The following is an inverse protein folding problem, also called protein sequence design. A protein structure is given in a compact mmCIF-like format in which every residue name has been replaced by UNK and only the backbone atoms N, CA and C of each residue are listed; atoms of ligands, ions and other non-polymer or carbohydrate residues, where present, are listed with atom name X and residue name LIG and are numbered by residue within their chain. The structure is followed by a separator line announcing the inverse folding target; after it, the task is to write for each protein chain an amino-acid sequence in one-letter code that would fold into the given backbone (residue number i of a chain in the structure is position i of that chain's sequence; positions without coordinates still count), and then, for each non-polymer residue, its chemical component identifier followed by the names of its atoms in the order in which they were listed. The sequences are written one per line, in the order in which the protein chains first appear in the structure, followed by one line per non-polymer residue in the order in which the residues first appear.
data_IF_888236496973
#
_entry.id   IF_888236496973
#
_cell.length_a   1.000
_cell.length_b   1.000
_cell.length_c   1.000
_cell.angle_alpha   90.00
_cell.angle_beta   90.00
_cell.angle_gamma   90.00
#
_symmetry.space_group_name_H-M   'P 1'
#
loop_
_entity.id
_entity.type
_entity.pdbx_description
1 polymer ?
#
# COMPACT_ATOMS: atom_id res chain seq x y z
N UNK A 1 3.12 -7.84 -22.61
CA UNK A 1 2.79 -8.70 -22.34
C UNK A 1 3.39 -9.43 -20.75
N UNK A 2 2.60 -10.05 -19.77
CA UNK A 2 3.04 -10.30 -18.62
C UNK A 2 2.96 -11.81 -18.26
N UNK A 3 4.01 -12.37 -17.50
CA UNK A 3 4.09 -13.43 -17.64
C UNK A 3 3.74 -14.27 -16.32
N UNK A 4 4.10 -13.42 -14.81
CA UNK A 4 3.71 -13.88 -13.52
C UNK A 4 2.15 -14.32 -13.72
N UNK A 5 1.97 -15.38 -12.55
CA UNK A 5 0.94 -15.54 -12.13
C UNK A 5 -0.09 -14.64 -11.20
N UNK A 6 0.66 -13.80 -9.95
CA UNK A 6 -0.13 -12.85 -9.59
C UNK A 6 0.72 -11.09 -9.68
N UNK A 7 0.39 -10.41 -9.90
CA UNK A 7 1.44 -9.20 -9.72
C UNK A 7 0.36 -8.11 -9.09
N UNK A 8 0.74 -6.96 -8.46
CA UNK A 8 -0.22 -6.07 -7.90
C UNK A 8 1.28 -4.74 -7.75
N UNK A 9 0.86 -3.38 -8.61
CA UNK A 9 1.84 -2.32 -8.88
C UNK A 9 1.05 -1.15 -8.04
N UNK A 10 1.90 -0.62 -7.19
CA UNK A 10 1.11 0.68 -6.18
C UNK A 10 1.97 1.99 -6.50
N UNK A 11 1.31 2.57 -6.71
CA UNK A 11 1.87 4.30 -6.29
C UNK A 11 2.31 4.74 -4.82
N UNK A 12 3.40 5.38 -4.76
CA UNK A 12 4.43 5.27 -3.39
C UNK A 12 3.81 7.22 -3.11
N UNK A 13 3.30 7.55 -4.21
CA UNK A 13 3.19 8.91 -4.12
C UNK A 13 1.71 9.57 -3.17
N UNK A 14 1.05 8.94 -2.80
CA UNK A 14 0.10 9.16 -2.47
C UNK A 14 -0.16 7.86 -1.01
N UNK A 15 -0.57 8.95 0.23
CA UNK A 15 -0.53 8.32 1.67
C UNK A 15 -1.47 6.84 1.33
N UNK A 16 -2.73 6.84 0.00
CA UNK A 16 -3.44 5.65 0.37
C UNK A 16 -2.67 4.75 -0.43
N UNK A 17 -1.73 4.79 -1.10
CA UNK A 17 -0.76 3.33 -2.13
C UNK A 17 -1.99 2.98 -2.72
N UNK A 18 -2.60 3.91 -3.46
CA UNK A 18 -3.54 3.38 -4.92
C UNK A 18 -2.63 2.51 -5.63
N UNK A 19 -3.53 1.44 -5.85
CA UNK A 19 -3.17 0.18 -7.00
C UNK A 19 -3.32 0.62 -8.10
N UNK A 20 -2.53 0.72 -9.21
CA UNK A 20 -2.41 1.09 -10.61
C UNK A 20 -2.52 -0.34 -11.66
N UNK A 21 -1.47 -1.16 -11.21
CA UNK A 21 -2.32 -2.32 -11.95
C UNK A 21 -2.40 -3.76 -11.42
N UNK A 22 -3.02 -4.96 -11.02
CA UNK A 22 -3.36 -5.63 -10.20
C UNK A 22 -3.66 -6.88 -10.91
N UNK A 23 -3.11 -7.99 -10.52
CA UNK A 23 -3.64 -9.28 -11.26
C UNK A 23 -3.96 -10.72 -10.39
N UNK A 24 -4.73 -11.22 -10.08
CA UNK A 24 -5.19 -12.14 -9.14
C UNK A 24 -4.18 -11.87 -7.93
N UNK A 25 -4.46 -10.83 -7.53
CA UNK A 25 -4.06 -10.19 -6.25
C UNK A 25 -4.06 -10.95 -4.61
N UNK A 26 -5.02 -11.51 -4.71
CA UNK A 26 -5.90 -12.32 -3.84
C UNK A 26 -5.70 -13.32 -3.80
N UNK A 27 -5.06 -14.00 -4.84
CA UNK A 27 -4.37 -15.72 -5.26
C UNK A 27 -3.60 -16.25 -4.57
N UNK A 28 -3.73 -17.11 -3.21
CA UNK A 28 -2.72 -17.94 -2.42
C UNK A 28 -1.59 -18.37 -3.68
N UNK A 29 -0.14 -17.90 -3.08
CA UNK A 29 0.83 -18.21 -3.21
C UNK A 29 1.76 -18.79 -2.76
N UNK A 30 2.90 -19.44 -2.88
CA UNK A 30 4.27 -19.58 -2.41
C UNK A 30 5.01 -18.31 -2.43
N UNK A 31 5.16 -17.73 -1.33
CA UNK A 31 5.93 -16.70 -1.31
C UNK A 31 7.79 -16.92 -0.97
N UNK A 32 7.78 -17.91 -0.82
CA UNK A 32 9.38 -18.51 -1.41
C UNK A 32 10.31 -17.50 -0.37
N UNK A 33 11.33 -16.89 -0.10
CA UNK A 33 12.14 -15.86 0.38
C UNK A 33 11.27 -14.59 1.08
N UNK A 34 10.59 -14.08 0.28
CA UNK A 34 9.72 -13.15 0.10
C UNK A 34 9.10 -13.15 1.82
N UNK A 35 8.99 -13.91 2.36
CA UNK A 35 9.06 -14.24 3.94
C UNK A 35 10.01 -13.68 4.77
N UNK A 36 11.01 -13.17 4.62
CA UNK A 36 12.27 -12.52 4.86
C UNK A 36 12.17 -11.77 5.60
N UNK A 37 10.91 -10.48 4.62
CA UNK A 37 10.54 -8.78 5.11
C UNK A 37 9.59 -9.43 6.08
N UNK A 38 9.15 -10.83 6.40
CA UNK A 38 8.19 -10.30 8.12
C UNK A 38 9.04 -11.17 8.41
N UNK A 39 10.43 -11.96 8.83
CA UNK A 39 11.51 -12.43 10.00
C UNK A 39 12.40 -10.75 10.10
N UNK A 40 12.47 -9.94 9.12
CA UNK A 40 12.90 -9.15 9.46
C UNK A 40 12.50 -7.66 10.67
N UNK A 41 11.04 -7.79 10.15
CA UNK A 41 10.24 -6.69 10.60
C UNK A 41 9.95 -7.75 11.89
N UNK A 42 9.35 -8.24 12.63
CA UNK A 42 9.20 -9.16 13.75
C UNK A 42 10.66 -8.93 14.69
N UNK A 43 11.93 -9.20 13.95
CA UNK A 43 13.18 -8.95 14.81
C UNK A 43 13.01 -7.39 15.19
N UNK A 44 12.56 -6.41 14.08
CA UNK A 44 13.18 -5.06 14.09
C UNK A 44 12.10 -4.58 15.22
N UNK A 45 11.15 -5.22 15.09
CA UNK A 45 9.77 -4.63 16.50
C UNK A 45 10.55 -5.04 17.47
N UNK A 46 11.22 -5.76 17.91
CA UNK A 46 11.44 -6.82 18.94
C UNK A 46 12.89 -6.33 19.69
N UNK A 47 13.59 -6.10 18.80
CA UNK A 47 15.17 -5.91 19.04
C UNK A 47 15.23 -4.28 18.62
N UNK A 48 15.78 -3.57 19.93
CA UNK A 48 16.23 -1.92 19.51
C UNK A 48 17.83 -1.73 19.51
N UNK A 49 18.49 -2.36 20.10
CA UNK A 49 19.75 -2.82 19.74
C UNK A 49 20.13 -3.52 18.90
N UNK A 50 20.50 -3.16 17.97
CA UNK A 50 21.01 -4.21 16.79
C UNK A 50 22.82 -4.48 16.54
N UNK A 51 23.43 -3.93 17.86
CA UNK A 51 24.59 -4.42 18.15
C UNK A 51 24.50 -5.48 19.07
N UNK A 52 23.36 -5.72 19.66
CA UNK A 52 23.81 -7.53 20.66
C UNK A 52 24.06 -8.42 19.69
N UNK A 53 24.77 -9.14 20.51
CA UNK A 53 25.77 -10.56 19.76
C UNK A 53 24.68 -11.83 20.31
N UNK A 54 24.73 -12.60 19.07
CA UNK A 54 24.36 -13.98 19.36
C UNK A 54 25.26 -14.74 18.51
N UNK A 55 25.18 -16.36 18.85
CA UNK A 55 25.70 -17.44 18.37
C UNK A 55 25.16 -18.24 17.63
N UNK A 56 25.22 -18.39 16.58
CA UNK A 56 24.92 -19.88 15.81
C UNK A 56 24.92 -21.21 16.52
N UNK A 57 23.62 -21.31 17.08
CA UNK A 57 23.15 -22.57 17.47
C UNK A 57 23.69 -23.94 17.04
N UNK A 58 22.98 -25.09 17.67
CA UNK A 58 23.72 -26.35 16.44
C UNK A 58 22.39 -26.84 15.61
N UNK A 59 21.32 -26.22 16.48
CA UNK A 59 19.66 -26.33 16.37
C UNK A 59 19.43 -25.15 14.91
N UNK A 60 19.88 -23.69 15.19
CA UNK A 60 20.04 -22.97 13.90
C UNK A 60 20.73 -23.77 12.38
N UNK A 61 21.61 -24.33 12.71
CA UNK A 61 22.44 -24.41 11.66
C UNK A 61 22.13 -26.32 11.02
N UNK A 62 21.69 -27.29 12.01
CA UNK A 62 20.70 -28.26 11.47
C UNK A 62 19.40 -28.32 11.08
N UNK A 63 18.67 -27.17 10.86
CA UNK A 63 17.80 -26.91 10.53
C UNK A 63 17.86 -26.07 8.85
N UNK A 64 18.68 -25.60 8.12
CA UNK A 64 19.06 -25.79 7.41
C UNK A 64 20.08 -26.43 6.63
N UNK A 65 20.53 -27.27 6.82
CA UNK A 65 21.61 -28.77 6.64
C UNK A 65 21.00 -29.63 5.81
N UNK A 66 20.98 -29.75 4.28
CA UNK A 66 20.70 -31.17 3.56
C UNK A 66 19.39 -29.94 2.63
N UNK A 67 18.79 -29.08 3.17
CA UNK A 67 17.62 -28.53 2.21
C UNK A 67 17.75 -28.17 1.50
N UNK A 68 19.27 -27.54 0.76
CA UNK A 68 19.30 -27.10 -0.54
C UNK A 68 19.35 -25.11 -0.90
N UNK A 69 18.72 -24.96 0.88
CA UNK A 69 18.29 -23.54 1.60
C UNK A 69 19.55 -22.58 0.94
N UNK A 70 19.39 -21.37 0.50
CA UNK A 70 21.01 -20.74 0.51
C UNK A 70 21.08 -19.84 1.99
N UNK A 71 22.59 -20.27 1.94
CA UNK A 71 23.12 -20.09 3.69
C UNK A 71 23.94 -18.89 3.43
N UNK A 72 24.36 -18.41 4.42
CA UNK A 72 25.53 -17.24 4.44
C UNK A 72 27.18 -18.38 4.74
N UNK A 73 26.46 -19.35 4.78
CA UNK A 73 27.51 -20.44 5.60
C UNK A 73 28.22 -20.50 6.82
N UNK A 74 27.27 -20.02 7.56
CA UNK A 74 27.14 -19.91 8.99
C UNK A 74 28.20 -20.99 9.79
N UNK A 75 28.62 -21.00 10.71
CA UNK A 75 29.28 -22.11 11.30
C UNK A 75 28.84 -21.79 13.02
N UNK A 76 28.67 -23.18 13.65
CA UNK A 76 27.95 -23.36 15.01
C UNK A 76 29.45 -22.69 15.92
N UNK A 77 28.76 -22.36 17.01
CA UNK A 77 29.46 -20.88 17.47
C UNK A 77 29.83 -20.19 17.07
N UNK A 78 29.74 -19.49 15.84
CA UNK A 78 30.21 -18.08 15.57
C UNK A 78 29.03 -17.32 16.27
N UNK A 79 29.78 -16.17 16.47
CA UNK A 79 29.28 -15.00 17.05
C UNK A 79 28.85 -13.47 15.91
N UNK A 80 27.71 -13.79 15.71
CA UNK A 80 26.91 -12.28 15.04
C UNK A 80 26.28 -11.39 15.71
N UNK A 81 26.63 -10.03 15.09
CA UNK A 81 25.68 -8.92 16.00
C UNK A 81 24.12 -9.21 15.22
N UNK A 82 22.95 -8.78 15.75
CA UNK A 82 22.05 -8.93 15.01
C UNK A 82 21.57 -8.19 13.85
N UNK A 83 22.04 -7.09 13.71
CA UNK A 83 22.51 -6.50 11.92
C UNK A 83 23.02 -6.66 11.43
N UNK A 84 24.66 -7.76 11.43
CA UNK A 84 25.09 -8.74 10.44
C UNK A 84 23.92 -9.54 9.66
N UNK A 85 23.41 -10.29 10.60
CA UNK A 85 22.25 -11.27 10.53
C UNK A 85 21.37 -11.25 9.81
N UNK A 86 20.38 -9.45 10.01
CA UNK A 86 19.69 -9.09 8.98
C UNK A 86 20.06 -8.40 7.43
N UNK A 87 21.15 -8.56 7.62
CA UNK A 87 22.18 -8.07 6.10
C UNK A 87 22.40 -8.81 5.52
N UNK A 88 23.00 -10.34 5.99
CA UNK A 88 22.62 -11.33 5.71
C UNK A 88 21.31 -12.01 5.12
N UNK A 89 20.55 -12.19 6.06
CA UNK A 89 18.74 -12.73 5.67
C UNK A 89 18.37 -11.65 4.62
N UNK A 90 18.12 -10.21 4.37
CA UNK A 90 17.66 -9.56 3.20
C UNK A 90 18.61 -9.73 2.19
N UNK A 91 20.14 -9.25 2.02
CA UNK A 91 20.98 -8.90 0.84
C UNK A 91 21.31 -10.36 0.00
N UNK A 92 21.23 -11.55 1.01
CA UNK A 92 21.89 -12.64 0.84
C UNK A 92 21.09 -13.96 0.17
N UNK A 93 19.75 -13.59 0.80
CA UNK A 93 18.58 -14.07 1.25
C UNK A 93 19.26 -15.34 1.90
N UNK A 94 20.09 -15.26 3.04
CA UNK A 94 20.56 -16.50 4.23
C UNK A 94 19.41 -17.11 4.96
N UNK A 95 19.18 -17.96 4.93
CA UNK A 95 18.45 -18.87 5.56
C UNK A 95 18.70 -19.84 6.96
N UNK A 96 20.37 -19.74 6.84
CA UNK A 96 20.82 -19.89 8.41
C UNK A 96 20.92 -18.79 9.28
N UNK A 97 20.66 -17.75 8.68
CA UNK A 97 20.65 -16.16 9.27
C UNK A 97 19.41 -16.15 9.90
N UNK A 98 18.17 -16.42 9.42
CA UNK A 98 16.64 -16.47 9.61
C UNK A 98 16.44 -17.54 10.81
N UNK A 99 17.70 -18.10 10.80
CA UNK A 99 17.05 -19.97 11.92
C UNK A 99 17.58 -18.86 13.77
N UNK A 100 18.79 -18.44 13.64
CA UNK A 100 19.82 -17.62 14.33
C UNK A 100 18.75 -16.07 14.47
N UNK A 101 17.93 -15.82 14.21
CA UNK A 101 17.35 -14.43 14.16
C UNK A 101 16.50 -15.21 14.90
N UNK A 102 15.65 -16.31 14.75
CA UNK A 102 14.14 -16.41 15.44
C UNK A 102 14.47 -17.52 16.68
N UNK A 103 15.86 -17.80 17.05
CA UNK A 103 15.96 -18.71 17.84
C UNK A 103 16.26 -17.55 19.31
N UNK A 104 17.42 -16.66 18.63
CA UNK A 104 17.39 -15.25 19.37
C UNK A 104 16.19 -14.11 19.59
N UNK A 105 15.35 -14.34 19.22
CA UNK A 105 14.27 -13.08 19.28
C UNK A 105 12.99 -14.15 20.12
N UNK A 106 13.27 -15.00 19.89
CA UNK A 106 11.29 -15.98 20.53
C UNK A 106 12.16 -17.22 21.36
N UNK A 107 13.17 -17.78 21.29
CA UNK A 107 13.49 -19.03 22.41
C UNK A 107 13.55 -20.28 21.09
N UNK A 108 12.71 -20.12 20.16
CA UNK A 108 12.53 -20.98 19.07
C UNK A 108 12.17 -20.57 17.86
N UNK A 109 12.08 -21.44 17.08
CA UNK A 109 11.52 -20.96 15.64
C UNK A 109 9.83 -21.32 15.60
N UNK A 110 9.25 -22.40 16.37
CA UNK A 110 8.24 -22.03 16.10
C UNK A 110 7.36 -21.12 17.53
N UNK A 111 7.71 -20.68 18.10
CA UNK A 111 7.80 -19.24 18.49
C UNK A 111 7.65 -18.35 17.98
N UNK A 112 8.68 -18.08 17.02
CA UNK A 112 8.84 -17.09 16.03
C UNK A 112 7.92 -16.79 14.83
N UNK A 113 7.55 -17.98 14.67
CA UNK A 113 6.90 -18.11 13.24
C UNK A 113 5.39 -17.54 14.28
N UNK A 114 4.78 -18.49 15.73
CA UNK A 114 3.61 -17.69 16.12
C UNK A 114 3.83 -15.93 16.28
N UNK A 115 4.73 -15.49 16.09
CA UNK A 115 5.13 -14.20 16.04
C UNK A 115 5.04 -13.64 14.82
N UNK A 116 5.80 -14.08 13.78
CA UNK A 116 5.14 -13.80 11.90
C UNK A 116 3.62 -14.02 11.73
N UNK A 117 3.05 -14.70 12.38
CA UNK A 117 1.90 -15.08 11.88
C UNK A 117 0.73 -14.02 12.13
N UNK A 118 0.91 -13.71 13.81
CA UNK A 118 0.73 -12.65 14.69
C UNK A 118 0.61 -11.47 14.41
N UNK A 119 2.06 -10.96 13.71
CA UNK A 119 1.87 -9.30 13.35
C UNK A 119 1.42 -9.26 12.31
N UNK A 120 1.37 -10.39 10.98
CA UNK A 120 0.78 -10.44 10.16
C UNK A 120 -0.49 -10.27 10.21
N UNK A 121 -1.38 -10.83 11.16
CA UNK A 121 -2.98 -10.76 11.15
C UNK A 121 -3.38 -9.35 11.73
N UNK A 122 -2.12 -9.07 12.53
CA UNK A 122 -2.58 -7.01 13.20
C UNK A 122 -2.52 -6.24 11.91
N UNK A 123 -1.99 -6.73 10.91
CA UNK A 123 -2.35 -5.66 9.43
C UNK A 123 -3.32 -6.13 8.57
N UNK A 124 -4.19 -7.21 8.90
CA UNK A 124 -5.41 -7.48 8.11
C UNK A 124 -5.34 -8.58 7.06
N UNK A 125 -3.59 -9.36 7.18
CA UNK A 125 -3.37 -10.29 6.19
C UNK A 125 -4.00 -11.26 6.70
N UNK A 126 -5.12 -11.62 5.89
CA UNK A 126 -6.44 -13.01 5.95
C UNK A 126 -5.70 -13.90 4.85
N UNK A 127 -5.02 -13.71 4.20
CA UNK A 127 -5.01 -15.06 3.15
C UNK A 127 -3.33 -15.32 3.36
N UNK A 128 -2.45 -15.15 4.34
CA UNK A 128 -1.14 -15.30 4.50
C UNK A 128 -1.23 -16.04 5.84
N UNK A 129 0.01 -17.17 5.72
CA UNK A 129 0.14 -18.28 6.63
C UNK A 129 1.83 -18.62 6.45
N UNK A 130 2.60 -18.33 7.40
CA UNK A 130 4.12 -19.26 7.33
C UNK A 130 4.11 -19.82 8.53
N UNK A 131 4.61 -20.92 8.34
CA UNK A 131 4.95 -22.52 8.84
C UNK A 131 6.97 -22.34 9.48
N UNK A 132 7.71 -21.23 8.46
CA UNK A 132 9.19 -21.21 9.05
C UNK A 132 9.57 -19.62 8.75
N UNK A 133 10.77 -19.44 9.45
CA UNK A 133 11.33 -17.87 9.16
C UNK A 133 11.79 -17.68 7.70
N UNK A 134 12.14 -18.43 6.89
CA UNK A 134 12.71 -18.64 5.84
C UNK A 134 12.88 -18.61 4.29
N UNK A 135 11.07 -19.37 4.51
CA UNK A 135 10.62 -19.27 3.24
C UNK A 135 11.10 -20.53 2.56
N UNK A 136 11.27 -21.54 2.81
CA UNK A 136 11.27 -22.68 2.51
C UNK A 136 9.78 -23.47 2.44
N UNK A 137 9.95 -24.39 1.30
CA UNK A 137 8.28 -24.42 0.93
C UNK A 137 7.72 -25.62 1.46
N UNK A 138 6.26 -25.33 2.00
CA UNK A 138 5.78 -25.89 2.68
C UNK A 138 4.35 -25.92 1.86
N UNK A 139 3.05 -26.60 1.90
CA UNK A 139 1.97 -26.17 1.51
C UNK A 139 0.87 -25.48 1.95
N UNK A 140 1.51 -25.29 3.73
CA UNK A 140 0.52 -24.22 4.35
C UNK A 140 1.87 -23.13 4.52
N UNK A 141 2.64 -23.03 3.94
CA UNK A 141 3.05 -21.51 3.66
C UNK A 141 3.15 -20.80 2.81
N UNK A 142 2.15 -19.72 2.72
CA UNK A 142 1.40 -18.95 1.81
C UNK A 142 1.31 -18.28 1.77
N UNK A 143 0.99 -16.84 0.97
CA UNK A 143 0.38 -15.68 1.30
C UNK A 143 -0.02 -15.13 -0.35
N UNK A 144 -0.61 -13.63 -0.72
CA UNK A 144 -1.15 -13.17 -1.66
C UNK A 144 -0.64 -11.73 -1.64
N UNK A 145 -0.16 -11.55 -3.41
CA UNK A 145 0.05 -9.76 -3.92
C UNK A 145 -0.06 -9.36 -2.66
N UNK A 146 -1.74 -9.10 -2.16
CA UNK A 146 -2.15 -8.25 -1.69
C UNK A 146 -1.48 -8.00 -0.10
N UNK A 147 -1.57 -9.42 0.11
CA UNK A 147 -1.06 -9.09 1.50
C UNK A 147 0.60 -8.90 1.30
N UNK A 148 1.31 -8.78 0.33
CA UNK A 148 2.64 -8.85 0.56
C UNK A 148 2.81 -7.58 0.35
N UNK A 149 1.80 -6.76 -0.38
CA UNK A 149 1.89 -5.46 -0.62
C UNK A 149 1.88 -4.66 0.65
N UNK A 150 0.84 -4.90 1.48
CA UNK A 150 0.39 -4.42 2.77
C UNK A 150 1.34 -4.53 3.49
N UNK A 151 2.31 -5.77 3.38
CA UNK A 151 3.33 -6.03 4.74
C UNK A 151 4.46 -5.58 4.24
N UNK A 152 4.83 -5.22 2.52
CA UNK A 152 5.44 -4.47 2.29
C UNK A 152 5.76 -2.93 2.49
N UNK A 153 4.59 -2.39 2.70
CA UNK A 153 4.21 -0.87 2.90
C UNK A 153 4.59 -0.32 4.14
N UNK A 154 4.24 -1.70 5.19
CA UNK A 154 4.17 -1.10 6.51
C UNK A 154 6.00 -1.87 7.07
N UNK A 155 6.54 -2.17 6.29
CA UNK A 155 7.87 -2.84 6.29
C UNK A 155 8.75 -1.62 5.61
N UNK A 156 7.83 -1.01 4.70
CA UNK A 156 9.00 0.57 4.06
C UNK A 156 8.84 1.70 5.22
N UNK A 157 8.04 1.50 6.16
CA UNK A 157 8.32 2.72 7.32
C UNK A 157 8.86 2.73 8.17
N UNK A 158 9.57 2.23 8.16
CA UNK A 158 10.73 1.54 8.83
C UNK A 158 12.27 1.71 8.50
N UNK A 159 12.84 2.49 8.81
CA UNK A 159 13.91 3.34 8.05
C UNK A 159 15.13 1.95 8.18
N UNK A 160 15.66 1.59 9.30
CA UNK A 160 16.30 0.55 9.31
C UNK A 160 16.19 -0.62 8.39
N UNK A 161 14.73 -1.25 8.31
CA UNK A 161 14.58 -1.69 7.20
C UNK A 161 14.69 -1.36 6.26
N UNK A 162 14.06 0.17 5.17
CA UNK A 162 14.68 0.61 4.29
C UNK A 162 16.01 -0.03 3.83
N UNK A 163 16.78 1.19 4.73
CA UNK A 163 17.83 0.71 4.80
C UNK A 163 18.69 -0.74 3.90
N UNK A 164 18.62 -1.18 5.27
CA UNK A 164 19.07 -2.71 5.06
C UNK A 164 18.24 -3.40 3.35
N UNK A 165 16.76 -3.07 3.04
CA UNK A 165 16.69 -4.17 2.22
C UNK A 165 17.10 -3.31 0.75
N UNK A 166 17.73 -1.74 1.01
CA UNK A 166 18.05 -1.15 -0.29
C UNK A 166 19.53 -1.82 -0.61
N UNK A 167 20.41 -2.31 -0.21
CA UNK A 167 21.58 -2.50 0.29
C UNK A 167 21.88 -3.18 -0.77
N UNK A 168 22.62 -3.07 -1.46
CA UNK A 168 23.40 -3.49 -2.98
C UNK A 168 24.29 -4.75 -2.53
N UNK A 169 25.03 -4.45 -2.04
CA UNK A 169 26.17 -5.11 -1.46
C UNK A 169 26.74 -5.24 0.11
N UNK A 170 26.91 -6.02 0.78
CA UNK A 170 27.43 -6.58 2.43
C UNK A 170 28.84 -7.25 2.39
N UNK A 171 29.93 -7.00 2.96
CA UNK A 171 30.63 -7.57 3.09
C UNK A 171 30.71 -8.00 4.78
N UNK A 172 30.70 -9.41 4.93
CA UNK A 172 30.78 -9.78 6.24
C UNK A 172 31.97 -10.50 6.28
N UNK A 173 33.36 -10.18 7.00
CA UNK A 173 34.63 -11.17 7.26
C UNK A 173 35.44 -10.77 5.43
N UNK A 174 35.50 -11.78 4.95
CA UNK A 174 35.93 -11.53 3.53
C UNK A 174 35.16 -11.81 2.41
N UNK A 175 33.89 -12.21 2.74
CA UNK A 175 33.21 -12.05 1.86
C UNK A 175 31.80 -11.20 1.72
N UNK A 176 31.96 -10.85 0.12
CA UNK A 176 31.14 -9.96 -0.33
C UNK A 176 30.00 -10.72 -0.83
N UNK A 177 28.77 -10.35 -0.10
CA UNK A 177 27.33 -10.90 -0.23
C UNK A 177 26.57 -9.94 -1.25
N UNK A 178 25.90 -10.40 -2.27
CA UNK A 178 25.47 -9.15 -3.65
C UNK A 178 24.00 -9.69 -3.05
N UNK A 179 22.80 -8.73 -3.35
CA UNK A 179 21.32 -8.32 -3.29
C UNK A 179 21.03 -9.32 -4.21
N UNK A 180 20.29 -10.25 -4.04
CA UNK A 180 19.51 -11.31 -5.03
C UNK A 180 19.01 -10.75 -6.12
N UNK A 181 18.19 -9.50 -5.81
CA UNK A 181 17.90 -8.65 -6.68
C UNK A 181 18.44 -8.31 -7.82
N UNK A 182 18.75 -9.33 -8.96
CA UNK A 182 19.28 -8.68 -10.17
C UNK A 182 19.38 -7.47 -10.69
N UNK A 183 18.34 -6.72 -10.75
CA UNK A 183 17.84 -5.27 -11.21
C UNK A 183 18.51 -4.17 -10.63
N UNK A 184 19.58 -4.53 -9.50
CA UNK A 184 20.03 -3.46 -8.74
C UNK A 184 21.36 -3.95 -9.31
N UNK A 185 21.60 -4.82 -10.27
CA UNK A 185 23.05 -4.97 -10.37
C UNK A 185 22.99 -4.55 -11.86
N UNK A 186 24.21 -3.71 -12.35
CA UNK A 186 24.20 -3.39 -13.50
C UNK A 186 25.50 -4.47 -14.88
N UNK A 187 26.08 -5.27 -13.90
CA UNK A 187 26.61 -6.99 -14.54
C UNK A 187 25.15 -7.71 -15.49
N UNK A 188 24.23 -7.34 -14.87
CA UNK A 188 23.37 -8.38 -15.56
C UNK A 188 22.09 -7.47 -16.49
N UNK A 189 22.61 -7.13 -17.50
CA UNK A 189 22.49 -6.39 -18.56
C UNK A 189 20.78 -6.65 -19.40
N UNK A 190 20.63 -7.97 -19.21
CA UNK A 190 19.09 -7.94 -18.99
C UNK A 190 18.02 -8.17 -18.37
N UNK A 191 18.72 -7.45 -17.11
CA UNK A 191 17.27 -7.34 -15.80
C UNK A 191 17.89 -6.20 -14.84
N UNK A 192 19.41 -5.80 -15.22
CA UNK A 192 19.29 -4.14 -14.44
C UNK A 192 18.44 -3.00 -14.89
N UNK A 193 18.17 -2.79 -14.22
CA UNK A 193 16.92 -1.25 -14.00
C UNK A 193 17.16 0.18 -13.04
N UNK A 194 17.88 1.04 -13.68
CA UNK A 194 18.91 1.98 -13.16
C UNK A 194 17.89 2.98 -12.10
N UNK A 195 16.09 3.09 -12.09
CA UNK A 195 15.29 3.38 -11.32
C UNK A 195 15.31 2.43 -10.14
N UNK A 196 15.58 0.82 -9.98
CA UNK A 196 15.27 0.01 -9.13
C UNK A 196 16.05 0.16 -7.34
N UNK A 197 15.04 0.24 -6.84
CA UNK A 197 15.67 0.10 -5.31
C UNK A 197 15.24 -1.14 -4.64
N UNK A 198 15.88 -2.03 -4.01
CA UNK A 198 15.47 -3.06 -2.90
C UNK A 198 14.67 -3.88 -3.91
N UNK A 199 13.83 -4.91 -2.68
CA UNK A 199 13.31 -4.87 -1.49
C UNK A 199 14.00 -6.26 -1.38
N UNK A 200 13.40 -7.50 -1.71
CA UNK A 200 13.36 -8.93 -1.98
C UNK A 200 13.22 -9.92 -3.22
N UNK A 201 13.91 -10.93 -3.04
CA UNK A 201 13.14 -11.75 -4.28
C UNK A 201 13.32 -13.39 -3.78
N UNK A 202 12.31 -14.40 -3.98
CA UNK A 202 11.84 -15.51 -3.80
C UNK A 202 11.84 -16.36 -4.53
N UNK A 203 12.82 -17.60 -5.03
CA UNK A 203 11.86 -18.55 -5.55
C UNK A 203 12.10 -19.92 -4.87
N UNK A 204 11.23 -20.81 -5.08
CA UNK A 204 11.52 -22.19 -4.56
C UNK A 204 10.89 -23.01 -6.38
N UNK A 205 10.71 -24.41 -6.24
CA UNK A 205 10.55 -25.06 -7.67
C UNK A 205 8.42 -24.72 -7.95
N UNK A 206 8.07 -24.63 -6.42
CA UNK A 206 6.48 -24.53 -6.49
C UNK A 206 6.27 -23.40 -6.46
N UNK A 207 6.74 -21.99 -6.28
CA UNK A 207 6.36 -21.15 -5.78
C UNK A 207 6.65 -20.12 -7.55
N UNK A 208 8.02 -20.57 -8.41
CA UNK A 208 8.42 -19.97 -9.57
C UNK A 208 9.53 -18.72 -8.84
N UNK A 209 9.36 -17.82 -9.56
CA UNK A 209 10.65 -16.63 -9.05
C UNK A 209 9.22 -15.48 -9.17
N UNK A 210 10.05 -15.01 -7.93
CA UNK A 210 9.22 -13.89 -7.18
C UNK A 210 9.76 -12.76 -6.99
N UNK A 211 9.31 -11.20 -7.20
CA UNK A 211 10.24 -9.99 -6.46
C UNK A 211 9.32 -9.22 -6.32
N UNK A 212 9.85 -8.34 -4.51
CA UNK A 212 9.14 -7.09 -4.63
C UNK A 212 10.11 -6.33 -4.45
N UNK A 213 10.27 -4.90 -5.56
CA UNK A 213 11.41 -4.09 -6.17
C UNK A 213 10.07 -2.81 -5.99
N UNK A 214 10.98 -1.57 -5.27
CA UNK A 214 10.14 -0.12 -5.64
C UNK A 214 11.15 0.51 -7.05
N UNK A 215 10.68 1.07 -7.52
CA UNK A 215 11.40 2.16 -8.74
C UNK A 215 11.06 3.50 -8.52
N UNK A 216 12.32 4.16 -8.95
CA UNK A 216 11.90 6.05 -8.39
C UNK A 216 12.26 6.59 -9.97
N UNK A 217 11.64 7.33 -10.92
CA UNK A 217 12.04 8.16 -11.81
C UNK A 217 11.11 9.35 -11.81
N UNK A 218 11.71 10.69 -12.38
CA UNK A 218 11.19 11.72 -12.12
C UNK A 218 9.77 12.35 -11.64
N UNK A 219 10.59 11.84 -9.80
CA UNK A 219 9.64 11.92 -8.80
C UNK A 219 8.68 11.12 -8.76
N UNK A 220 7.93 10.14 -9.42
CA UNK A 220 7.07 9.32 -9.53
C UNK A 220 7.85 7.87 -8.84
N UNK A 221 7.03 7.29 -8.03
CA UNK A 221 7.41 6.02 -7.09
C UNK A 221 6.44 5.60 -7.39
N UNK A 222 6.90 4.01 -7.10
CA UNK A 222 6.06 2.92 -7.65
C UNK A 222 6.43 1.45 -6.67
N UNK A 223 5.88 0.85 -6.28
CA UNK A 223 6.34 -0.41 -5.33
C UNK A 223 5.59 -1.67 -6.35
N UNK A 224 6.00 -2.80 -7.36
CA UNK A 224 5.91 -4.07 -7.38
C UNK A 224 6.16 -4.76 -6.91
N UNK A 225 5.00 -6.12 -6.96
CA UNK A 225 5.06 -7.40 -5.82
C UNK A 225 4.70 -8.52 -7.35
N UNK A 226 5.63 -8.79 -7.24
CA UNK A 226 5.69 -9.82 -8.78
C UNK A 226 5.65 -11.37 -8.27
N UNK A 227 4.50 -12.62 -8.43
CA UNK A 227 4.68 -13.89 -7.83
C UNK A 227 4.49 -14.65 -9.32
N UNK A 228 5.15 -16.01 -8.91
CA UNK A 228 4.85 -17.36 -9.79
C UNK A 228 5.35 -16.85 -11.19
N UNK A 229 6.51 -16.14 -11.43
CA UNK A 229 7.09 -15.88 -12.81
C UNK A 229 7.68 -17.16 -13.08
N UNK A 230 7.68 -17.52 -14.69
CA UNK A 230 8.90 -18.88 -15.03
C UNK A 230 9.67 -18.02 -15.39
N UNK A 231 10.60 -19.07 -15.82
CA UNK A 231 11.94 -18.97 -16.38
C UNK A 231 11.88 -19.51 -17.63
N UNK A 232 11.60 -18.88 -18.67
CA UNK A 232 11.45 -18.96 -20.54
C UNK A 232 11.85 -18.27 -21.39
N UNK A 233 12.17 -18.81 -22.44
CA UNK A 233 12.71 -17.91 -24.05
C UNK A 233 11.55 -16.91 -23.94
N UNK A 234 11.56 -15.67 -23.07
CA UNK A 234 10.25 -14.61 -23.48
C UNK A 234 10.53 -13.81 -24.90
N UNK A 235 11.70 -13.78 -25.94
CA UNK A 235 12.11 -12.98 -26.72
C UNK A 235 12.23 -13.71 -27.65
N UNK A 236 12.32 -15.14 -28.23
CA UNK A 236 12.72 -16.30 -28.93
C UNK A 236 14.50 -15.78 -29.24
N UNK A 237 15.11 -15.44 -28.17
CA UNK A 237 16.69 -14.91 -28.63
C UNK A 237 17.30 -16.33 -28.45
N UNK A 238 16.75 -17.48 -27.84
CA UNK A 238 17.76 -18.49 -27.59
C UNK A 238 18.25 -19.12 -26.12
N UNK A 239 18.20 -17.69 -25.19
CA UNK A 239 18.47 -17.63 -23.63
C UNK A 239 16.32 -17.65 -23.05
N UNK A 240 17.33 -17.74 -21.98
CA UNK A 240 15.83 -18.29 -21.32
C UNK A 240 16.06 -17.20 -19.75
N UNK A 241 15.04 -16.96 -19.36
CA UNK A 241 14.86 -15.43 -18.21
C UNK A 241 13.95 -15.89 -17.33
N UNK A 242 14.35 -15.17 -16.11
CA UNK A 242 13.57 -15.20 -14.60
C UNK A 242 12.70 -13.64 -15.00
N UNK A 243 11.36 -14.23 -15.15
CA UNK A 243 10.41 -13.53 -16.09
C UNK A 243 10.07 -12.80 -14.60
N UNK A 244 10.10 -12.42 -13.63
CA UNK A 244 9.62 -11.84 -12.38
C UNK A 244 10.78 -10.28 -12.55
N UNK A 245 12.14 -10.32 -12.88
CA UNK A 245 12.19 -9.05 -13.12
C UNK A 245 12.03 -8.17 -14.93
N UNK A 246 11.49 -9.42 -15.39
CA UNK A 246 10.82 -8.28 -16.57
C UNK A 246 9.58 -7.83 -17.15
N UNK A 247 8.75 -8.77 -15.76
CA UNK A 247 7.50 -7.97 -15.74
C UNK A 247 7.38 -6.96 -14.49
N UNK A 248 8.12 -6.76 -13.48
CA UNK A 248 8.72 -5.77 -12.61
C UNK A 248 9.00 -4.46 -13.77
N UNK A 249 9.92 -4.88 -14.75
CA UNK A 249 10.42 -3.60 -15.47
C UNK A 249 9.55 -3.16 -16.33
N UNK A 250 8.73 -3.83 -17.33
CA UNK A 250 7.61 -3.84 -17.96
C UNK A 250 6.33 -3.15 -16.98
N UNK A 251 6.34 -3.38 -15.81
CA UNK A 251 4.88 -2.84 -14.74
C UNK A 251 5.80 -1.21 -14.50
N UNK A 252 6.90 -0.89 -14.31
CA UNK A 252 7.59 0.18 -13.93
C UNK A 252 7.02 1.20 -15.33
N UNK A 253 7.96 0.39 -16.54
CA UNK A 253 8.03 1.47 -17.86
C UNK A 253 6.90 1.70 -18.53
N UNK A 254 5.45 1.07 -18.01
CA UNK A 254 4.11 1.37 -18.76
C UNK A 254 3.67 2.56 -17.42
N UNK A 255 3.92 2.63 -15.69
CA UNK A 255 3.16 3.18 -15.14
C UNK A 255 4.02 4.65 -15.04
N UNK A 256 5.60 4.95 -15.82
CA UNK A 256 6.23 5.83 -16.24
C UNK A 256 5.73 6.73 -17.30
N UNK A 257 5.66 6.03 -18.02
CA UNK A 257 5.17 6.57 -19.21
C UNK A 257 3.90 7.13 -19.45
N UNK A 258 2.80 6.16 -19.39
CA UNK A 258 1.12 6.12 -19.43
C UNK A 258 0.49 6.95 -18.22
N UNK A 259 1.05 6.79 -16.61
CA UNK A 259 0.54 7.66 -15.75
C UNK A 259 1.19 9.11 -15.25
N UNK A 260 0.04 9.51 -15.35
CA UNK A 260 0.52 10.97 -14.33
C UNK A 260 0.15 11.43 -12.59
N UNK A 261 0.45 11.86 -11.75
CA UNK A 261 -0.08 12.13 -10.69
C UNK A 261 -0.59 13.68 -11.06
N UNK A 262 -1.56 13.94 -10.98
CA UNK A 262 -2.74 14.92 -11.38
C UNK A 262 -3.90 15.42 -10.31
N UNK A 263 -4.02 16.71 -10.38
CA UNK A 263 -4.95 17.24 -9.36
C UNK A 263 -5.67 17.23 -10.43
N UNK A 264 -7.26 16.51 -9.98
CA UNK A 264 -8.45 16.41 -10.70
C UNK A 264 -9.25 17.68 -9.91
N UNK A 265 -9.51 17.57 -9.02
CA UNK A 265 -10.54 19.38 -8.39
C UNK A 265 -9.31 19.77 -7.25
N UNK A 266 -9.38 21.21 -7.28
CA UNK A 266 -8.52 22.41 -6.12
C UNK A 266 -9.56 22.24 -5.19
N UNK A 267 -8.68 22.37 -4.05
CA UNK A 267 -9.74 23.26 -2.94
C UNK A 267 -10.63 24.60 -3.31
N UNK A 268 -10.30 25.21 -4.31
CA UNK A 268 -11.00 26.52 -4.47
C UNK A 268 -12.10 26.40 -5.52
N UNK A 269 -12.24 25.06 -6.06
CA UNK A 269 -13.16 24.75 -7.35
C UNK A 269 -14.74 24.74 -6.72
N UNK A 270 -15.43 25.37 -7.27
CA UNK A 270 -16.56 25.86 -7.09
C UNK A 270 -17.68 23.95 -7.33
N UNK A 271 -17.75 23.48 -6.57
CA UNK A 271 -18.50 21.68 -6.88
C UNK A 271 -19.64 22.02 -7.54
N UNK A 272 -20.59 22.46 -6.31
CA UNK A 272 -22.35 22.70 -6.68
C UNK A 272 -22.32 23.71 -5.33
N UNK A 273 -23.58 23.41 -5.19
CA UNK A 273 -24.10 24.73 -3.99
C UNK A 273 -25.65 23.97 -3.46
N UNK A 274 -25.97 24.48 -2.44
CA UNK A 274 -27.16 23.99 -1.22
C UNK A 274 -27.98 25.36 -0.64
N UNK A 275 -29.35 25.00 -0.35
CA UNK A 275 -29.83 26.10 -0.25
C UNK A 275 -29.47 26.77 1.22
N UNK A 276 -29.53 27.82 1.63
CA UNK A 276 -29.84 28.14 3.14
C UNK A 276 -30.92 28.55 3.52
N UNK A 277 -31.44 27.85 4.38
CA UNK A 277 -32.81 28.55 5.51
C UNK A 277 -32.50 29.18 6.49
N UNK A 278 -33.31 30.38 6.32
CA UNK A 278 -33.05 31.62 7.17
C UNK A 278 -31.70 32.73 6.98
N UNK A 279 -31.27 32.38 5.73
CA UNK A 279 -29.84 33.14 5.62
C UNK A 279 -30.09 34.67 5.25
N UNK A 280 -29.21 35.64 5.89
CA UNK A 280 -29.16 36.80 5.61
C UNK A 280 -28.05 36.83 4.80
N UNK A 281 -28.93 37.46 3.56
CA UNK A 281 -28.18 38.12 2.48
C UNK A 281 -28.03 37.57 1.43
N UNK A 282 -28.12 36.08 1.49
CA UNK A 282 -27.65 34.90 1.14
C UNK A 282 -28.94 33.65 0.96
N UNK A 283 -29.47 33.14 0.18
CA UNK A 283 -30.14 31.81 -0.03
C UNK A 283 -29.89 30.56 -0.32
N UNK A 284 -28.75 30.42 -0.67
CA UNK A 284 -27.41 29.40 -1.35
C UNK A 284 -26.33 29.72 -0.68
N UNK A 285 -25.55 28.30 -0.28
CA UNK A 285 -24.21 28.59 -0.79
C UNK A 285 -22.78 27.79 -1.27
N UNK A 286 -22.43 28.24 -1.77
CA UNK A 286 -21.72 27.40 -2.34
C UNK A 286 -20.22 26.60 -2.02
N UNK A 287 -20.14 25.24 -2.80
CA UNK A 287 -19.53 24.05 -1.89
C UNK A 287 -18.36 24.14 -3.14
N UNK A 288 -17.46 23.91 -2.26
CA UNK A 288 -15.62 23.59 -2.45
C UNK A 288 -15.28 22.49 -2.00
N UNK A 289 -14.12 21.76 -2.37
CA UNK A 289 -13.57 20.40 -1.72
C UNK A 289 -13.13 21.16 -0.81
N UNK A 290 -13.03 19.93 0.52
CA UNK A 290 -12.13 20.99 1.79
C UNK A 290 -10.66 20.63 1.22
N UNK A 291 -9.90 20.28 0.35
CA UNK A 291 -8.79 19.75 -0.17
C UNK A 291 -8.11 19.24 -1.38
N UNK A 292 -7.17 19.86 -1.74
CA UNK A 292 -7.34 19.33 -3.46
C UNK A 292 -7.40 17.85 -3.48
N UNK A 293 -7.43 17.42 -4.67
CA UNK A 293 -7.77 16.05 -4.92
C UNK A 293 -6.96 15.96 -5.94
N UNK A 294 -6.04 15.07 -5.45
CA UNK A 294 -4.73 14.75 -6.51
C UNK A 294 -4.91 12.87 -6.45
N UNK A 295 -4.69 12.54 -7.46
CA UNK A 295 -4.54 10.77 -8.07
C UNK A 295 -3.68 10.69 -8.96
N UNK A 296 -3.64 9.15 -9.73
CA UNK A 296 -2.79 9.15 -10.77
C UNK A 296 -3.82 8.74 -11.34
N UNK A 297 -3.83 9.26 -12.86
CA UNK A 297 -4.23 9.18 -13.87
C UNK A 297 -3.94 8.60 -15.37
N UNK A 298 -4.13 8.34 -16.10
CA UNK A 298 -3.60 7.93 -17.54
C UNK A 298 -2.94 9.47 -17.89
N UNK A 299 -1.45 9.86 -18.47
CA UNK A 299 -0.96 10.81 -19.15
C UNK A 299 -1.65 11.67 -19.81
N UNK A 300 -2.64 10.79 -20.82
CA UNK A 300 -2.93 11.91 -21.94
C UNK A 300 -4.85 12.04 -21.13
N UNK A 301 -5.12 12.28 -19.97
CA UNK A 301 -6.45 12.17 -19.39
C UNK A 301 -7.41 13.71 -19.82
N UNK A 302 -7.87 13.55 -20.50
CA UNK A 302 -9.08 14.51 -20.48
C UNK A 302 -9.53 15.52 -19.39
N UNK A 303 -9.51 16.40 -18.47
CA UNK A 303 -10.17 16.49 -18.00
C UNK A 303 -11.74 17.06 -17.70
N UNK A 304 -12.03 16.92 -19.17
CA UNK A 304 -13.67 16.98 -19.28
C UNK A 304 -14.20 15.70 -19.02
N UNK A 305 -13.70 14.93 -18.66
CA UNK A 305 -14.38 13.25 -19.14
C UNK A 305 -14.50 12.85 -17.53
N UNK A 306 -14.02 13.71 -16.94
CA UNK A 306 -13.88 13.51 -15.17
C UNK A 306 -15.23 14.36 -14.73
N UNK A 307 -16.12 13.48 -14.20
CA UNK A 307 -17.67 13.85 -13.71
C UNK A 307 -17.29 14.20 -11.99
N UNK A 308 -17.60 15.21 -11.51
CA UNK A 308 -17.99 15.08 -9.93
C UNK A 308 -19.12 15.52 -9.64
N UNK A 309 -19.72 14.84 -8.99
CA UNK A 309 -21.18 14.83 -8.48
C UNK A 309 -20.85 14.55 -7.02
N UNK A 310 -21.67 15.34 -6.15
CA UNK A 310 -22.42 15.71 -5.31
C UNK A 310 -23.15 14.38 -4.72
N UNK A 311 -22.51 13.59 -3.22
CA UNK A 311 -23.51 12.86 -3.20
C UNK A 311 -24.07 12.93 -1.36
N UNK A 312 -25.09 12.45 -1.02
CA UNK A 312 -25.65 12.70 0.19
C UNK A 312 -25.50 13.78 0.85
N UNK A 313 -25.72 14.96 -0.58
CA UNK A 313 -25.90 15.98 -0.27
C UNK A 313 -27.76 16.61 0.09
N UNK A 314 -27.54 17.09 1.57
CA UNK A 314 -28.98 17.76 1.86
C UNK A 314 -29.80 18.78 0.84
N UNK A 315 -31.22 18.62 1.15
CA UNK A 315 -32.29 19.46 0.17
C UNK A 315 -31.88 20.85 0.56
N UNK A 316 -31.60 21.00 2.03
CA UNK A 316 -30.97 22.63 2.61
C UNK A 316 -30.25 22.18 3.52
N UNK A 317 -29.43 23.75 3.86
CA UNK A 317 -28.82 23.86 5.20
C UNK A 317 -29.80 24.84 6.31
N UNK A 318 -29.66 24.83 7.69
CA UNK A 318 -30.08 25.79 8.51
C UNK A 318 -28.73 27.04 8.60
N UNK A 319 -29.16 28.03 8.70
CA UNK A 319 -28.51 29.74 9.21
C UNK A 319 -28.09 29.42 10.34
N UNK A 320 -27.05 30.03 11.16
CA UNK A 320 -25.85 30.01 10.74
C UNK A 320 -25.02 29.11 9.29
N UNK A 321 -24.44 29.37 8.93
CA UNK A 321 -23.38 28.27 7.88
C UNK A 321 -22.37 29.10 7.85
N UNK A 322 -21.48 28.56 8.64
CA UNK A 322 -19.77 28.88 8.64
C UNK A 322 -19.22 28.43 7.40
N UNK A 323 -17.86 28.87 6.99
CA UNK A 323 -17.09 28.77 5.86
C UNK A 323 -15.72 27.69 6.58
N UNK A 324 -15.81 26.88 5.89
CA UNK A 324 -14.99 25.22 5.81
C UNK A 324 -16.21 24.43 6.83
N UNK A 325 -17.64 24.67 7.18
CA UNK A 325 -18.25 23.98 7.54
C UNK A 325 -18.38 22.23 6.70
N UNK A 326 -18.64 21.27 7.08
CA UNK A 326 -18.33 19.88 6.22
C UNK A 326 -20.26 19.89 5.83
N UNK A 327 -20.21 19.66 4.45
CA UNK A 327 -21.78 19.63 4.21
C UNK A 327 -22.59 18.43 3.44
N UNK A 328 -21.54 17.95 2.39
CA UNK A 328 -21.87 16.30 1.89
C UNK A 328 -20.62 15.98 1.17
N UNK A 329 -20.53 14.84 0.65
CA UNK A 329 -19.09 14.47 0.03
C UNK A 329 -19.42 15.09 -1.14
N UNK A 330 -18.04 14.36 -2.16
CA UNK A 330 -18.46 14.36 -3.80
C UNK A 330 -17.66 12.98 -4.30
N UNK A 331 -17.64 12.43 -4.93
CA UNK A 331 -17.51 11.65 -6.12
C UNK A 331 -16.49 12.08 -7.03
N UNK A 332 -15.27 11.92 -7.21
CA UNK A 332 -14.80 12.18 -9.02
C UNK A 332 -15.12 10.84 -9.29
N UNK A 333 -15.61 11.09 -10.59
CA UNK A 333 -15.98 9.72 -11.38
C UNK A 333 -15.03 9.86 -12.86
N UNK A 334 -14.05 8.78 -12.92
CA UNK A 334 -13.64 8.38 -14.66
C UNK A 334 -13.98 7.25 -15.47
N UNK A 335 -14.29 7.34 -16.65
CA UNK A 335 -14.83 5.87 -17.15
C UNK A 335 -15.75 5.15 -16.28
N UNK A 336 -16.53 5.50 -15.86
CA UNK A 336 -17.44 4.84 -14.50
C UNK A 336 -17.08 4.68 -13.50
N UNK A 337 -16.26 4.57 -13.07
CA UNK A 337 -15.46 4.03 -11.59
C UNK A 337 -14.83 5.37 -10.71
N UNK A 338 -15.44 5.37 -9.57
CA UNK A 338 -15.23 6.43 -8.51
C UNK A 338 -13.75 6.20 -8.59
N UNK A 339 -12.88 7.13 -9.28
CA UNK A 339 -11.33 7.41 -8.46
C UNK A 339 -10.69 8.08 -7.95
N UNK A 340 -11.80 9.12 -6.60
CA UNK A 340 -11.58 9.59 -5.28
C UNK A 340 -12.92 10.30 -5.16
N UNK A 341 -13.13 10.47 -3.20
CA UNK A 341 -14.24 11.12 -2.79
C UNK A 341 -13.30 12.05 -2.28
N UNK A 342 -13.99 13.22 -1.91
CA UNK A 342 -13.91 14.52 -1.28
C UNK A 342 -14.82 14.81 -0.19
N UNK A 343 -14.59 15.26 0.90
CA UNK A 343 -15.72 16.11 1.74
C UNK A 343 -15.68 17.53 0.85
N UNK A 344 -17.08 18.18 1.06
CA UNK A 344 -17.46 19.34 0.37
C UNK A 344 -17.98 19.87 1.59
N UNK A 345 -17.12 21.40 1.58
CA UNK A 345 -17.48 22.65 2.96
C UNK A 345 -17.95 23.20 2.24
N UNK A 346 -18.90 24.92 2.77
CA UNK A 346 -19.10 25.78 2.67
C UNK A 346 -17.93 26.70 1.83
N UNK A 347 -18.19 27.30 1.20
CA UNK A 347 -17.36 28.45 0.45
C UNK A 347 -16.87 29.75 1.23
N UNK A 348 -18.08 29.83 1.71
CA UNK A 348 -18.28 31.50 2.75
C UNK A 348 -19.08 30.93 3.72
N UNK A 349 -19.14 32.17 4.69
CA UNK A 349 -20.15 32.15 5.91
C UNK A 349 -21.62 32.70 5.53
N UNK A 350 -22.49 31.86 6.12
CA UNK A 350 -23.92 32.98 5.87
C UNK A 350 -24.65 32.98 6.89
N UNK A 351 -24.80 34.40 7.28
CA UNK A 351 -25.18 34.41 8.51
C UNK A 351 -26.78 34.34 8.76
N UNK A 352 -27.11 34.01 10.20
CA UNK A 352 -28.77 34.10 10.28
C UNK A 352 -29.29 35.08 9.87
N UNK A 353 -30.29 35.25 9.44
CA UNK A 353 -31.91 35.93 9.32
C UNK A 353 -32.48 36.12 10.15
N UNK A 354 -32.58 37.13 11.49
CA UNK A 354 -33.66 36.66 12.61
C UNK A 354 -35.17 36.61 12.41
N UNK A 355 -35.46 38.23 11.49
CA UNK A 355 -36.36 38.52 11.35
C UNK A 355 -36.80 37.05 9.44
N UNK A 356 -36.24 36.57 9.06
CA UNK A 356 -36.93 35.19 8.18
C UNK A 356 -36.89 34.08 8.90
N UNK A 357 -36.59 33.84 10.07
CA UNK A 357 -36.34 32.94 11.08
C UNK A 357 -37.71 32.49 11.66
N UNK A 358 -38.14 34.31 12.10
CA UNK A 358 -39.36 34.28 12.55
C UNK A 358 -40.68 33.94 11.90
N UNK A 359 -40.50 34.92 10.50
CA UNK A 359 -41.37 35.24 9.32
C UNK A 359 -42.13 33.49 9.24
N UNK A 360 -40.92 32.38 8.79
CA UNK A 360 -40.61 30.90 8.60
C UNK A 360 -41.58 30.21 9.28
N UNK A 361 -41.21 30.67 10.64
CA UNK A 361 -41.65 30.27 11.92
C UNK A 361 -43.17 30.52 12.03
N UNK A 362 -43.87 31.93 11.36
CA UNK A 362 -45.09 32.14 11.77
C UNK A 362 -45.73 31.44 10.59
N UNK A 363 -45.16 31.00 9.51
CA UNK A 363 -45.90 31.16 8.04
C UNK A 363 -45.77 29.22 8.78
N UNK A 364 -45.00 28.25 9.12
CA UNK A 364 -44.80 27.02 9.55
C UNK A 364 -46.38 26.29 10.07
N UNK A 365 -46.45 27.89 11.55
CA UNK A 365 -47.34 27.68 12.30
C UNK A 365 -48.71 27.56 11.19
N UNK A 366 -49.13 28.90 11.00
CA UNK A 366 -50.24 28.85 10.34
C UNK A 366 -50.50 27.76 9.19
N UNK A 367 -49.75 27.13 8.77
CA UNK A 367 -49.75 25.99 8.07
C UNK A 367 -50.04 24.56 8.23
N UNK A 368 -50.39 24.46 9.69
CA UNK A 368 -50.69 23.24 10.43
C UNK A 368 -51.88 23.17 10.33
N UNK A 369 -52.08 21.52 10.03
CA UNK A 369 -54.21 21.49 9.67
C UNK A 369 -55.13 21.75 10.28
N UNK A 370 -54.47 21.78 11.92
CA UNK A 370 -55.01 21.62 13.07
C UNK A 370 -55.28 23.41 12.96
N UNK A 371 -54.19 24.27 13.43
CA UNK A 371 -54.32 25.93 12.92
C UNK A 371 -55.23 26.20 11.77
N UNK A 372 -55.03 25.60 10.86
CA UNK A 372 -56.27 26.04 9.36
C UNK A 372 -57.74 25.53 9.57
N UNK A 373 -58.01 24.37 10.27
CA UNK A 373 -59.60 24.05 11.02
C UNK A 373 -60.41 24.93 11.83
N UNK A 374 -59.04 25.20 12.87
CA UNK A 374 -59.61 26.37 14.01
C UNK A 374 -60.04 27.82 13.34
N UNK A 375 -59.09 28.24 12.45
CA UNK A 375 -59.06 29.39 11.84
C UNK A 375 -60.53 29.49 11.19
N UNK A 376 -61.03 28.61 10.32
CA UNK A 376 -61.38 28.25 9.04
C UNK A 376 -63.04 27.95 10.07
N UNK A 377 -62.71 27.43 10.85
CA UNK A 377 -64.06 27.36 11.89
C UNK A 377 -64.45 28.83 12.64
N UNK A 378 -63.55 29.80 12.66
CA UNK A 378 -63.94 30.98 13.64
C UNK A 378 -64.22 32.16 12.72
N UNK A 379 -63.90 31.83 11.25
CA UNK A 379 -65.01 32.75 9.80
C UNK A 379 -65.89 31.96 9.62
N UNK A 380 -66.85 31.05 10.71
CA UNK A 380 -68.29 30.84 10.31
C UNK A 380 -69.06 30.94 11.10
N UNK A 381 -68.45 31.46 12.20
CA UNK A 381 -69.52 32.09 13.35
C UNK A 381 -69.08 33.97 13.24
#
# INVERSE_FOLDING_TARGET
KLYSQAYMLLSLDDPSFPVVAEKNEDKRMYPASLTKIVTTMVVLNKVKDLSQKTKVSQSAYDAVLGTGAQTAGLKVGESLTIEQLLYLTMVHSACDACQVLAEFVSGSTDAFVAEMNSWVQSLGCKNTHFVNPDGLHDPNHYSTAADLAKITLKALQNDTFERISTTVQYKYKNTTFTHTNLMLQSGYVSYYYEYASGIKTGSTEEAGYCVITKASKDGYNYLAVVLGAPVIDYNSDGYVEKCSFIDAASLFDWAFDSLKYTTLVSESDVIDEVPVENGKDADAVQLVAAKDVNTIVPAGLDKSAVIIRAVDKPESVQAPVEKGQKICKAEIVYADQVVATVQLVAANRVELSTFLKILNAVKAFFSLTVVRIVLGAAVLF
#
